data_IF_150916991319
#
_entry.id   IF_150916991319
#
_cell.length_a   1.000
_cell.length_b   1.000
_cell.length_c   1.000
_cell.angle_alpha   90.00
_cell.angle_beta   90.00
_cell.angle_gamma   90.00
#
_symmetry.space_group_name_H-M   'P 1'
#
loop_
_entity.id
_entity.type
_entity.pdbx_description
1 polymer ?
#
# COMPACT_ATOMS: atom_id res chain seq x y z
N UNK A 1 0.22 5.47 4.73
CA UNK A 1 1.12 3.22 5.11
C UNK A 1 2.55 4.35 5.27
N UNK A 2 3.23 3.88 6.61
CA UNK A 2 4.65 4.43 6.77
C UNK A 2 5.22 4.15 5.66
N UNK A 3 6.28 4.36 4.97
CA UNK A 3 7.54 4.05 4.40
C UNK A 3 7.02 3.31 2.49
N UNK A 4 5.97 3.25 2.57
CA UNK A 4 5.64 2.71 0.97
C UNK A 4 5.95 4.30 -0.02
N UNK A 5 5.62 5.47 -0.08
CA UNK A 5 6.48 6.44 -0.74
C UNK A 5 7.82 6.29 -0.63
N UNK A 6 8.66 5.97 0.47
CA UNK A 6 10.51 5.75 0.15
C UNK A 6 10.62 4.45 -0.42
N UNK A 7 9.48 3.46 -0.88
CA UNK A 7 9.42 2.47 -1.36
C UNK A 7 9.61 2.88 -3.45
N UNK A 8 8.39 3.96 -3.33
CA UNK A 8 8.10 4.12 -4.42
C UNK A 8 9.05 5.38 -4.95
N UNK A 9 9.53 5.91 -4.47
CA UNK A 9 10.65 6.82 -4.44
C UNK A 9 12.07 5.86 -4.67
N UNK A 10 12.61 5.25 -3.80
CA UNK A 10 13.71 3.95 -4.28
C UNK A 10 13.63 2.98 -5.51
N UNK A 11 12.55 2.93 -5.67
CA UNK A 11 12.24 2.05 -6.97
C UNK A 11 11.86 2.88 -8.35
N UNK A 12 12.18 4.31 -8.19
CA UNK A 12 11.25 5.22 -9.54
C UNK A 12 11.87 5.08 -11.08
N UNK A 13 13.24 4.78 -10.62
CA UNK A 13 13.98 4.06 -12.26
C UNK A 13 13.82 2.57 -12.50
N UNK A 14 12.85 1.82 -11.32
CA UNK A 14 13.04 0.19 -11.89
C UNK A 14 11.80 -0.15 -12.62
N UNK A 15 10.95 0.89 -12.48
CA UNK A 15 9.54 0.54 -13.43
C UNK A 15 8.71 -0.21 -12.41
N UNK A 16 8.70 0.50 -11.25
CA UNK A 16 7.54 -0.18 -9.76
C UNK A 16 6.88 0.55 -9.63
N UNK A 17 5.57 0.54 -9.96
CA UNK A 17 4.56 1.65 -8.83
C UNK A 17 3.66 0.65 -7.66
N UNK A 18 3.70 1.75 -7.15
CA UNK A 18 3.05 1.78 -5.27
C UNK A 18 1.62 2.20 -5.58
N UNK A 19 0.38 1.27 -5.29
CA UNK A 19 -0.77 1.96 -5.29
C UNK A 19 -1.21 1.57 -3.80
N UNK A 20 -1.90 2.40 -3.46
CA UNK A 20 -2.83 2.04 -1.94
C UNK A 20 -3.93 1.79 -2.53
N UNK A 21 -4.82 0.57 -2.23
CA UNK A 21 -5.94 0.33 -1.54
C UNK A 21 -7.27 0.61 -1.05
N UNK A 22 -8.03 1.72 -0.98
CA UNK A 22 -9.13 1.89 0.05
C UNK A 22 -9.86 1.11 -0.09
N UNK A 23 -10.14 0.47 0.89
CA UNK A 23 -11.43 -0.31 1.01
C UNK A 23 -12.76 0.16 2.27
N UNK A 24 -13.32 -1.03 2.86
CA UNK A 24 -14.41 -0.60 3.24
C UNK A 24 -13.65 -0.63 4.76
N UNK A 25 -14.11 0.21 5.77
CA UNK A 25 -13.89 0.75 7.13
C UNK A 25 -13.91 -0.80 7.66
N UNK A 26 -12.57 -1.23 8.60
CA UNK A 26 -12.45 -2.37 9.30
C UNK A 26 -13.12 -2.52 10.49
N UNK A 27 -13.61 -1.01 11.18
CA UNK A 27 -13.90 -0.76 12.82
C UNK A 27 -14.88 0.01 12.72
N UNK A 28 -15.49 -0.10 11.52
CA UNK A 28 -16.78 1.77 11.77
C UNK A 28 -17.56 1.15 13.28
N UNK A 29 -17.78 2.60 14.28
CA UNK A 29 -18.45 2.68 14.78
C UNK A 29 -17.84 2.18 16.06
N UNK A 30 -16.68 1.61 16.05
CA UNK A 30 -15.99 1.04 17.33
C UNK A 30 -15.47 2.33 18.29
N UNK A 31 -15.55 1.82 20.00
CA UNK A 31 -15.20 2.61 20.68
C UNK A 31 -13.96 3.43 19.93
N UNK A 32 -12.90 3.43 19.70
CA UNK A 32 -12.09 3.89 19.17
C UNK A 32 -12.25 4.80 18.18
N UNK A 33 -12.83 4.34 17.57
CA UNK A 33 -13.56 5.51 15.92
C UNK A 33 -15.12 5.61 16.05
N UNK A 34 -16.07 6.27 17.30
CA UNK A 34 -17.36 6.18 17.24
C UNK A 34 -17.87 6.93 15.99
N UNK A 35 -17.09 7.85 15.19
CA UNK A 35 -17.12 8.96 14.27
C UNK A 35 -17.19 8.25 12.53
N UNK A 36 -16.56 7.33 12.90
CA UNK A 36 -16.36 6.63 12.04
C UNK A 36 -17.45 5.44 11.47
N UNK A 37 -18.33 5.57 10.50
CA UNK A 37 -19.41 4.57 9.74
C UNK A 37 -19.07 4.05 8.78
N UNK A 38 -19.56 3.02 8.63
CA UNK A 38 -20.16 2.10 7.31
C UNK A 38 -20.44 3.38 6.26
N UNK A 39 -19.42 3.24 4.99
CA UNK A 39 -19.50 3.96 3.44
C UNK A 39 -21.60 3.78 3.21
N UNK A 40 -22.09 4.94 2.73
CA UNK A 40 -23.38 4.67 2.48
C UNK A 40 -23.52 4.87 1.18
N UNK A 41 -22.74 5.12 0.52
CA UNK A 41 -22.37 5.47 -0.83
C UNK A 41 -20.95 5.39 -1.54
N UNK A 42 -20.54 5.66 -3.13
CA UNK A 42 -19.29 5.91 -3.29
C UNK A 42 -18.56 7.43 -2.87
N UNK A 43 -19.22 8.07 -2.88
CA UNK A 43 -19.09 9.85 -2.94
C UNK A 43 -18.74 9.73 -1.12
N UNK A 44 -19.54 9.13 -0.07
CA UNK A 44 -19.09 8.97 1.14
C UNK A 44 -17.71 8.00 1.33
N UNK A 45 -17.31 6.91 0.85
CA UNK A 45 -16.32 6.30 0.65
C UNK A 45 -14.73 7.02 -0.11
N UNK A 46 -15.27 7.54 -0.90
CA UNK A 46 -14.11 8.54 -1.11
C UNK A 46 -13.88 9.61 -0.86
N UNK A 47 -14.59 10.33 -0.27
CA UNK A 47 -14.64 11.41 1.10
C UNK A 47 -13.67 10.76 2.24
N UNK A 48 -13.75 9.82 2.57
CA UNK A 48 -13.30 8.81 3.69
C UNK A 48 -11.60 8.88 2.87
N UNK A 49 -11.06 8.28 1.72
CA UNK A 49 -9.94 8.06 1.62
C UNK A 49 -9.37 8.95 0.91
N UNK A 50 -9.88 10.31 0.67
CA UNK A 50 -9.29 11.60 0.58
C UNK A 50 -8.74 12.16 2.10
N UNK A 51 -9.40 12.04 2.77
CA UNK A 51 -8.98 12.18 4.02
C UNK A 51 -8.26 11.89 4.77
N UNK A 52 -7.94 10.93 4.52
CA UNK A 52 -7.31 9.65 4.88
C UNK A 52 -5.57 10.05 4.47
N UNK A 53 -5.55 10.11 2.74
CA UNK A 53 -4.84 10.87 1.96
C UNK A 53 -4.14 11.65 2.32
N UNK A 54 -4.87 12.88 2.62
CA UNK A 54 -4.65 14.03 3.23
C UNK A 54 -4.26 14.17 4.65
N UNK A 55 -4.71 13.33 6.03
CA UNK A 55 -4.17 13.19 6.94
C UNK A 55 -2.36 12.79 7.21
N UNK A 56 -2.55 11.95 6.12
CA UNK A 56 -1.67 10.63 6.34
C UNK A 56 -0.37 11.77 5.07
N UNK A 57 -0.60 12.50 4.61
CA UNK A 57 -0.21 13.19 3.16
C UNK A 57 0.65 11.84 2.83
N UNK A 58 -0.15 10.85 2.17
CA UNK A 58 0.39 10.06 1.16
C UNK A 58 0.31 10.95 -0.32
N UNK A 59 1.62 10.05 -1.00
CA UNK A 59 1.86 10.81 -1.97
C UNK A 59 2.04 9.44 -3.27
N UNK A 60 1.55 8.61 -2.52
CA UNK A 60 1.60 7.10 -3.58
C UNK A 60 0.20 7.22 -4.20
N UNK A 61 -0.25 6.69 -5.31
CA UNK A 61 -1.95 6.71 -5.64
C UNK A 61 -2.44 6.00 -4.86
N UNK A 62 -3.75 6.78 -4.24
CA UNK A 62 -4.60 6.02 -3.54
C UNK A 62 -6.10 5.17 -4.62
N UNK A 63 -6.24 4.19 -5.17
CA UNK A 63 -7.42 3.48 -5.53
C UNK A 63 -8.57 3.40 -4.72
N UNK A 64 -9.60 3.60 -4.85
CA UNK A 64 -10.83 3.03 -3.83
C UNK A 64 -12.01 2.23 -4.39
N UNK A 65 -11.67 1.06 -3.77
CA UNK A 65 -12.98 -0.08 -4.61
C UNK A 65 -14.06 0.75 -4.37
N UNK A 66 -14.76 -0.45 -5.25
CA UNK A 66 -16.08 -0.28 -5.67
C UNK A 66 -16.98 -0.30 -4.19
N UNK A 67 -18.20 0.09 -4.08
CA UNK A 67 -19.41 -0.19 -3.13
C UNK A 67 -19.65 -1.73 -2.92
N UNK A 68 -19.45 -2.74 -3.95
CA UNK A 68 -19.51 -3.58 -3.87
C UNK A 68 -18.42 -4.33 -2.86
N UNK A 69 -17.23 -4.25 -3.09
CA UNK A 69 -16.10 -4.97 -2.62
C UNK A 69 -15.42 -5.71 -3.26
N UNK A 70 -15.74 -5.79 -4.61
CA UNK A 70 -15.43 -6.82 -5.63
C UNK A 70 -13.79 -6.72 -5.34
N UNK A 71 -13.27 -5.85 -5.67
CA UNK A 71 -11.59 -6.30 -5.64
C UNK A 71 -11.14 -6.67 -4.37
N UNK A 72 -11.33 -6.14 -2.90
CA UNK A 72 -11.27 -6.26 -1.22
C UNK A 72 -11.71 -7.70 -1.55
N UNK A 73 -12.73 -8.18 -1.54
CA UNK A 73 -13.04 -10.22 -1.56
C UNK A 73 -12.09 -10.93 -2.63
N UNK A 74 -11.91 -10.31 -3.75
CA UNK A 74 -10.88 -11.16 -4.60
C UNK A 74 -9.51 -11.15 -3.96
N UNK A 75 -8.53 -9.96 -3.39
CA UNK A 75 -8.02 -10.05 -2.21
C UNK A 75 -7.76 -10.57 -0.83
N UNK A 76 -8.65 -11.30 -0.42
CA UNK A 76 -8.84 -12.19 0.69
C UNK A 76 -9.48 -10.69 2.01
N UNK A 77 -10.32 -10.09 1.69
CA UNK A 77 -11.30 -9.02 3.08
C UNK A 77 -10.58 -8.98 4.20
N UNK A 78 -8.79 -8.89 3.96
CA UNK A 78 -8.13 -8.15 5.15
C UNK A 78 -8.00 -6.91 5.37
N UNK A 79 -8.29 -5.99 6.67
CA UNK A 79 -7.90 -4.60 7.10
C UNK A 79 -6.44 -4.26 5.98
N UNK A 80 -5.47 -5.10 6.22
CA UNK A 80 -3.96 -4.28 6.58
C UNK A 80 -3.26 -5.22 4.91
N UNK A 81 -3.85 -5.20 4.20
CA UNK A 81 -3.47 -6.60 3.24
C UNK A 81 -1.99 -5.65 2.34
N UNK A 82 -0.97 -6.85 1.75
CA UNK A 82 -0.06 -6.16 0.80
C UNK A 82 0.16 -7.25 -0.73
N UNK A 83 0.11 -7.16 -1.84
CA UNK A 83 0.77 -7.96 -2.41
C UNK A 83 1.34 -7.33 -3.49
N UNK A 84 2.86 -8.10 -3.74
CA UNK A 84 3.26 -7.77 -4.74
C UNK A 84 3.44 -8.71 -6.28
N UNK A 85 3.33 -7.75 -7.30
CA UNK A 85 2.75 -8.31 -8.37
C UNK A 85 3.87 -8.05 -9.97
N UNK A 86 4.36 -9.51 -10.03
CA UNK A 86 5.69 -9.29 -11.37
C UNK A 86 5.16 -9.10 -12.22
N UNK A 87 6.19 -8.58 -13.46
CA UNK A 87 5.45 -7.87 -14.62
C UNK A 87 4.63 -9.18 -15.38
N UNK A 88 4.95 -10.16 -15.14
CA UNK A 88 4.44 -11.44 -15.66
C UNK A 88 2.44 -11.59 -15.01
N UNK A 89 2.47 -10.32 -14.24
CA UNK A 89 0.77 -10.73 -13.50
C UNK A 89 0.56 -11.70 -12.08
N UNK A 90 1.69 -12.61 -11.87
CA UNK A 90 1.81 -13.59 -11.21
C UNK A 90 2.05 -12.46 -9.60
N UNK A 91 1.14 -13.15 -8.83
CA UNK A 91 1.78 -12.48 -7.14
C UNK A 91 3.05 -13.25 -6.66
N UNK A 92 3.89 -12.42 -6.29
CA UNK A 92 5.22 -12.79 -6.46
C UNK A 92 4.84 -13.20 -4.07
N UNK A 93 4.29 -11.80 -4.15
CA UNK A 93 4.37 -11.68 -2.70
C UNK A 93 2.99 -11.35 -2.39
N UNK A 94 2.77 -12.03 -0.69
CA UNK A 94 1.18 -11.37 -0.27
C UNK A 94 1.32 -11.61 1.56
N UNK A 95 0.83 -10.79 2.13
CA UNK A 95 1.01 -10.94 3.33
C UNK A 95 -0.46 -10.72 4.06
N UNK A 96 -1.12 -10.94 5.09
CA UNK A 96 -2.13 -10.45 5.66
C UNK A 96 -1.67 -9.29 6.61
N UNK A 97 -0.63 -8.81 6.69
CA UNK A 97 -0.05 -7.45 7.32
C UNK A 97 0.73 -6.90 5.80
N UNK A 98 0.51 -5.69 6.02
CA UNK A 98 2.00 -4.40 5.45
C UNK A 98 3.05 -4.45 6.16
N UNK A 99 3.79 -4.68 5.65
CA UNK A 99 5.38 -4.39 6.15
C UNK A 99 6.07 -4.28 4.82
N UNK A 100 6.89 -3.31 5.10
CA UNK A 100 7.00 -2.16 3.83
C UNK A 100 9.09 -2.99 3.73
N UNK A 101 9.45 -3.41 4.52
CA UNK A 101 10.60 -4.12 4.99
C UNK A 101 10.75 -5.48 4.06
N UNK A 102 9.46 -6.05 4.32
CA UNK A 102 9.30 -7.36 3.36
C UNK A 102 9.36 -7.39 1.98
N UNK A 103 8.46 -6.07 1.74
CA UNK A 103 8.15 -5.58 0.22
C UNK A 103 8.86 -5.04 -0.03
N UNK A 104 10.09 -4.51 0.30
CA UNK A 104 11.20 -4.15 -0.29
C UNK A 104 12.26 -5.30 -1.15
N UNK A 105 12.59 -6.20 0.34
CA UNK A 105 13.29 -7.54 0.03
C UNK A 105 12.93 -8.08 -1.33
N UNK A 106 11.14 -8.28 -1.43
CA UNK A 106 10.84 -9.25 -2.82
C UNK A 106 11.14 -7.83 -3.88
N UNK A 107 10.76 -6.73 -3.53
CA UNK A 107 10.65 -6.20 -4.51
C UNK A 107 12.60 -5.90 -5.69
N UNK A 108 13.52 -5.82 -4.83
CA UNK A 108 15.00 -6.02 -4.72
C UNK A 108 14.95 -7.51 -5.37
N UNK A 109 14.49 -8.45 -4.79
CA UNK A 109 14.93 -9.46 -5.19
C UNK A 109 14.24 -9.39 -6.83
N UNK A 110 13.13 -9.06 -6.95
CA UNK A 110 12.60 -9.19 -8.68
C UNK A 110 13.19 -7.92 -9.63
N UNK A 111 13.74 -6.94 -9.01
CA UNK A 111 14.33 -6.02 -10.04
C UNK A 111 15.97 -6.19 -9.95
N UNK A 112 16.17 -7.20 -9.69
CA UNK A 112 17.62 -7.50 -9.65
C UNK A 112 17.82 -8.53 -10.43
N UNK A 113 16.80 -9.71 -11.15
CA UNK A 113 16.62 -10.83 -11.96
C UNK A 113 16.05 -10.04 -12.82
N UNK A 114 15.37 -8.97 -13.28
CA UNK A 114 15.31 -8.42 -14.59
C UNK A 114 15.88 -8.18 -15.25
N UNK A 115 16.03 -8.78 -16.57
CA UNK A 115 17.32 -8.18 -17.64
C UNK A 115 17.10 -7.06 -17.91
N UNK A 116 15.79 -6.39 -18.03
CA UNK A 116 16.05 -4.91 -18.25
C UNK A 116 16.50 -3.95 -17.01
N UNK A 117 16.87 -4.30 -16.24
CA UNK A 117 17.76 -3.72 -15.07
C UNK A 117 19.05 -4.35 -14.78
N UNK A 118 19.48 -5.19 -15.75
CA UNK A 118 20.94 -5.85 -15.28
C UNK A 118 22.10 -4.88 -15.42
N UNK A 119 22.34 -3.58 -16.17
CA UNK A 119 23.17 -3.05 -16.37
C UNK A 119 23.43 -1.82 -14.61
N UNK A 120 22.21 -2.41 -14.37
CA UNK A 120 21.80 -0.91 -12.84
C UNK A 120 22.65 -1.52 -11.88
N UNK A 121 23.19 -0.67 -10.71
CA UNK A 121 23.01 -1.30 -9.46
C UNK A 121 22.15 -2.26 -8.66
N UNK A 122 22.40 -2.93 -7.90
CA UNK A 122 21.82 -3.96 -7.56
C UNK A 122 20.91 -3.26 -6.28
N UNK A 123 19.55 -3.69 -6.73
CA UNK A 123 18.75 -2.90 -5.13
C UNK A 123 19.08 -3.88 -3.82
N UNK A 124 19.70 -2.62 -2.63
CA UNK A 124 19.73 -3.78 -1.48
C UNK A 124 18.57 -3.73 -0.74
N UNK A 125 18.61 -4.40 0.49
CA UNK A 125 16.69 -4.16 1.07
C UNK A 125 17.42 -3.12 1.76
N UNK A 126 16.57 -2.14 2.44
CA UNK A 126 16.77 -0.89 3.35
C UNK A 126 15.43 -1.14 4.89
N UNK A 127 16.32 -1.00 5.78
CA UNK A 127 15.81 -0.54 7.14
C UNK A 127 15.03 0.22 7.13
N UNK A 128 13.98 0.44 7.23
CA UNK A 128 12.87 1.49 7.16
C UNK A 128 12.04 2.02 8.91
N UNK A 129 13.29 2.52 9.61
CA UNK A 129 13.34 3.51 10.74
C UNK A 129 12.45 4.68 10.47
N UNK A 130 11.39 4.66 11.69
CA UNK A 130 10.64 6.09 11.64
C UNK A 130 11.39 6.57 12.48
N UNK A 131 12.31 7.64 12.08
CA UNK A 131 12.68 8.84 13.70
C UNK A 131 11.00 9.07 13.97
N UNK A 132 11.19 9.01 15.68
CA UNK A 132 9.93 9.06 16.52
C UNK A 132 10.13 10.68 16.72
N UNK A 133 9.51 11.10 15.00
CA UNK A 133 8.99 12.70 15.65
C UNK A 133 8.17 12.78 16.60
N UNK A 134 8.57 12.65 17.75
CA UNK A 134 7.39 13.04 18.41
C UNK A 134 6.50 14.85 18.14
N UNK A 135 5.55 14.88 17.32
CA UNK A 135 4.99 15.99 17.35
C UNK A 135 3.47 16.01 17.04
N UNK A 136 3.08 16.14 18.59
CA UNK A 136 1.68 16.40 19.11
C UNK A 136 1.17 17.79 18.53
#
# INVERSE_FOLDING_TARGET
MPFYERIQEKYADRDVMVFNLYVREPHAGERGFPDIRNHESYEHKLGYARELARIKKMQTAVLVDEMDQKVHGMLGNLPNFVYVVGKDGRVAYKATWSDAEAVDEYLACLVNQDPAFAGKPKMEPTIFTAHAGTQI
#
